data_IF_681658359597
#
_entry.id   IF_681658359597
#
_cell.length_a   1.000
_cell.length_b   1.000
_cell.length_c   1.000
_cell.angle_alpha   90.00
_cell.angle_beta   90.00
_cell.angle_gamma   90.00
#
_symmetry.space_group_name_H-M   'P 1'
#
loop_
_entity.id
_entity.type
_entity.pdbx_description
1 polymer ?
#
# COMPACT_ATOMS: atom_id res chain seq x y z
N UNK A 1 -5.46 4.50 -45.89
CA UNK A 1 -6.35 3.38 -45.10
C UNK A 1 -5.17 3.04 -44.09
N UNK A 2 -5.07 3.70 -42.83
CA UNK A 2 -3.54 3.00 -41.85
C UNK A 2 -4.27 1.62 -41.04
N UNK A 3 -4.11 0.91 -40.95
CA UNK A 3 -3.97 -0.44 -40.27
C UNK A 3 -3.61 0.04 -39.01
N UNK A 4 -4.34 0.48 -37.79
CA UNK A 4 -4.07 0.15 -36.91
C UNK A 4 -3.63 -1.19 -36.00
N UNK A 5 -2.58 -1.70 -35.96
CA UNK A 5 -2.27 -2.86 -35.88
C UNK A 5 -2.67 -3.00 -34.32
N UNK A 6 -3.86 -3.58 -34.02
CA UNK A 6 -4.10 -3.86 -32.38
C UNK A 6 -3.11 -4.75 -31.28
N UNK A 7 -3.06 -3.90 -30.26
CA UNK A 7 -1.80 -4.20 -29.15
C UNK A 7 -2.07 -5.67 -29.34
N UNK A 8 -1.03 -6.90 -29.48
CA UNK A 8 -0.82 -8.18 -29.27
C UNK A 8 -1.17 -8.31 -27.66
N UNK A 9 -2.51 -8.92 -27.46
CA UNK A 9 -2.86 -9.36 -26.28
C UNK A 9 -1.97 -9.87 -25.37
N UNK A 10 -1.14 -9.31 -24.58
CA UNK A 10 -0.48 -10.32 -23.57
C UNK A 10 -1.06 -11.66 -23.19
N UNK A 11 -0.44 -12.47 -23.41
CA UNK A 11 -1.16 -13.74 -22.72
C UNK A 11 -1.28 -14.03 -21.73
N UNK A 12 -2.85 -14.36 -21.23
CA UNK A 12 -2.99 -14.11 -19.69
C UNK A 12 -2.59 -15.10 -18.87
N UNK A 13 -0.96 -14.86 -18.21
CA UNK A 13 -0.56 -15.67 -17.04
C UNK A 13 -0.65 -15.41 -15.58
N UNK A 14 -0.73 -16.20 -14.99
CA UNK A 14 -0.82 -16.14 -13.41
C UNK A 14 0.89 -17.44 -13.47
N UNK A 15 1.63 -17.04 -12.70
CA UNK A 15 3.03 -17.86 -12.01
C UNK A 15 2.85 -17.89 -10.23
N UNK A 16 3.10 -18.48 -9.96
CA UNK A 16 3.64 -18.84 -8.89
C UNK A 16 5.00 -19.64 -8.35
N UNK A 17 5.73 -19.25 -7.38
CA UNK A 17 7.15 -20.39 -6.75
C UNK A 17 7.57 -20.06 -5.49
N UNK A 18 8.22 -20.99 -5.32
CA UNK A 18 8.21 -20.76 -3.78
C UNK A 18 7.46 -21.45 -3.02
N UNK A 19 7.50 -21.32 -1.42
CA UNK A 19 6.46 -21.59 -0.41
C UNK A 19 5.46 -21.08 -0.38
N UNK A 20 4.30 -21.48 -1.45
CA UNK A 20 2.75 -20.62 -0.86
C UNK A 20 1.93 -21.46 -0.36
N UNK A 21 0.74 -21.29 0.53
CA UNK A 21 -0.67 -21.95 0.73
C UNK A 21 -1.65 -21.89 0.01
N UNK A 22 -2.51 -22.31 -0.18
CA UNK A 22 -3.70 -22.23 -0.31
C UNK A 22 -4.30 -21.94 -2.10
N UNK A 23 -2.98 -21.65 -3.15
CA UNK A 23 -2.57 -21.86 -4.28
C UNK A 23 -2.91 -23.01 -5.03
N UNK A 24 -4.06 -23.29 -5.30
CA UNK A 24 -4.58 -24.58 -6.08
C UNK A 24 -3.64 -24.41 -7.46
N UNK A 25 -3.28 -25.53 -8.04
CA UNK A 25 -2.43 -26.27 -9.13
C UNK A 25 -2.92 -25.64 -10.65
N UNK A 26 -4.45 -25.78 -10.14
CA UNK A 26 -4.80 -25.10 -11.72
C UNK A 26 -5.49 -23.53 -11.46
N UNK A 27 -4.38 -22.48 -10.79
CA UNK A 27 -4.55 -21.58 -10.53
C UNK A 27 -4.26 -20.64 -12.37
N UNK A 28 -4.59 -20.02 -12.43
CA UNK A 28 -4.20 -19.42 -14.38
C UNK A 28 -4.76 -19.94 -15.76
N UNK A 29 -5.28 -21.39 -15.13
CA UNK A 29 -5.58 -22.25 -16.29
C UNK A 29 -7.34 -21.28 -16.78
N UNK A 30 -7.69 -20.75 -16.28
CA UNK A 30 -8.92 -20.40 -16.29
C UNK A 30 -9.05 -18.63 -16.36
N UNK A 31 -9.86 -17.98 -17.23
CA UNK A 31 -10.03 -16.12 -16.83
C UNK A 31 -11.20 -16.17 -16.84
N UNK A 32 -11.98 -15.40 -15.45
CA UNK A 32 -11.40 -15.18 -14.47
C UNK A 32 -11.13 -16.64 -14.02
N UNK A 33 -10.20 -16.67 -12.88
CA UNK A 33 -9.97 -17.64 -12.17
C UNK A 33 -10.35 -17.79 -10.50
N UNK A 34 -10.99 -17.93 -9.79
CA UNK A 34 -11.51 -18.14 -8.16
C UNK A 34 -10.98 -19.05 -7.21
N UNK A 35 -10.15 -18.58 -6.11
CA UNK A 35 -9.69 -19.40 -5.22
C UNK A 35 -10.50 -19.30 -3.83
N UNK A 36 -11.02 -20.08 -3.27
CA UNK A 36 -11.68 -20.16 -1.89
C UNK A 36 -10.59 -20.20 -0.98
N UNK A 37 -10.94 -19.33 0.52
CA UNK A 37 -10.38 -19.56 1.59
C UNK A 37 -9.29 -18.85 1.81
N UNK A 38 -8.27 -19.08 2.35
CA UNK A 38 -6.96 -18.69 2.60
C UNK A 38 -5.54 -19.13 1.36
N UNK A 39 -5.07 -17.71 1.27
CA UNK A 39 -4.01 -17.64 0.70
C UNK A 39 -2.65 -17.10 1.54
N UNK A 40 -1.71 -18.00 1.00
CA UNK A 40 -0.75 -17.23 2.01
C UNK A 40 0.60 -17.62 0.84
N UNK A 41 0.84 -16.13 0.32
CA UNK A 41 2.18 -15.95 0.03
C UNK A 41 3.43 -15.64 0.46
N UNK A 42 4.55 -16.74 0.55
CA UNK A 42 5.59 -16.67 1.82
C UNK A 42 5.02 -17.24 3.03
N UNK A 43 4.69 -18.40 2.77
CA UNK A 43 4.13 -19.12 4.17
C UNK A 43 4.99 -20.14 4.75
N UNK A 44 5.03 -20.09 5.90
CA UNK A 44 6.15 -20.51 6.69
C UNK A 44 7.59 -20.00 7.44
N UNK A 45 8.21 -20.27 8.48
CA UNK A 45 9.06 -19.60 8.76
C UNK A 45 10.38 -19.01 8.19
N UNK A 46 11.02 -18.36 7.78
CA UNK A 46 12.23 -17.77 7.01
C UNK A 46 11.51 -18.56 5.48
N UNK A 47 10.82 -18.66 4.61
CA UNK A 47 10.40 -19.18 3.43
C UNK A 47 10.41 -17.75 2.80
N UNK A 48 10.20 -18.11 1.23
CA UNK A 48 10.17 -16.85 -0.12
C UNK A 48 8.88 -18.05 -0.55
N UNK A 49 8.05 -16.72 -0.72
CA UNK A 49 7.04 -17.19 -2.28
C UNK A 49 7.02 -16.71 -2.87
N UNK A 50 6.03 -16.25 -4.27
CA UNK A 50 5.76 -15.08 -5.36
C UNK A 50 4.54 -15.39 -5.98
N UNK A 51 4.16 -14.39 -6.24
CA UNK A 51 2.78 -14.79 -6.70
C UNK A 51 2.31 -13.90 -8.18
N UNK A 52 2.32 -14.12 -9.28
CA UNK A 52 2.37 -12.80 -10.52
C UNK A 52 1.16 -13.22 -11.34
N UNK A 53 0.80 -12.07 -11.32
CA UNK A 53 -0.73 -12.05 -12.42
C UNK A 53 -0.28 -10.68 -13.40
N UNK A 54 -0.68 -11.15 -14.48
CA UNK A 54 -0.10 -10.46 -15.32
C UNK A 54 -0.99 -10.86 -17.07
N UNK A 55 -0.47 -10.65 -18.02
CA UNK A 55 -1.25 -10.07 -19.37
C UNK A 55 -2.96 -10.64 -19.38
N UNK A 56 -3.47 -9.85 -18.38
CA UNK A 56 -4.76 -9.32 -18.38
C UNK A 56 -6.00 -10.83 -17.33
N UNK A 57 -4.78 -11.70 -16.98
CA UNK A 57 -5.33 -12.66 -15.86
C UNK A 57 -6.10 -12.19 -14.66
N UNK A 58 -7.07 -12.25 -14.07
CA UNK A 58 -8.01 -12.02 -13.10
C UNK A 58 -8.10 -12.95 -12.24
N UNK A 59 -7.48 -13.02 -11.31
CA UNK A 59 -7.71 -13.80 -10.06
C UNK A 59 -8.85 -13.17 -8.83
N UNK A 60 -9.93 -13.90 -8.47
CA UNK A 60 -10.44 -13.98 -7.33
C UNK A 60 -10.62 -14.68 -5.95
N UNK A 61 -10.01 -13.83 -4.94
CA UNK A 61 -9.77 -14.55 -3.70
C UNK A 61 -10.82 -14.36 -2.91
N UNK A 62 -12.10 -15.44 -2.63
CA UNK A 62 -12.73 -15.47 -1.89
C UNK A 62 -12.54 -16.11 -0.26
N UNK A 63 -12.00 -14.77 -0.32
CA UNK A 63 -11.37 -15.48 1.30
C UNK A 63 -10.55 -14.28 1.94
N UNK A 64 -9.28 -14.41 2.26
CA UNK A 64 -7.81 -13.84 2.63
C UNK A 64 -6.82 -14.30 2.38
N UNK A 65 -5.96 -12.78 1.65
CA UNK A 65 -5.02 -13.15 1.30
C UNK A 65 -3.76 -12.20 2.46
N UNK A 66 -2.58 -13.42 2.46
CA UNK A 66 -1.52 -12.96 3.41
C UNK A 66 -0.24 -12.82 2.37
N UNK A 67 0.55 -11.91 2.32
CA UNK A 67 1.68 -11.68 2.09
C UNK A 67 2.88 -11.83 3.00
N UNK A 68 3.65 -12.89 3.03
CA UNK A 68 4.56 -12.80 4.52
C UNK A 68 4.08 -12.84 5.79
N UNK A 69 3.21 -13.73 6.06
CA UNK A 69 2.48 -14.28 7.22
C UNK A 69 3.03 -14.77 8.35
N UNK A 70 4.31 -15.63 7.98
CA UNK A 70 5.10 -15.90 9.08
C UNK A 70 6.46 -15.19 9.02
N UNK A 71 7.06 -15.25 11.09
CA UNK A 71 8.30 -14.62 10.96
C UNK A 71 9.66 -15.10 9.68
N UNK A 72 10.02 -14.17 9.65
CA UNK A 72 11.17 -13.82 8.77
C UNK A 72 10.87 -14.43 7.14
N UNK A 73 9.50 -14.47 7.02
CA UNK A 73 9.36 -14.94 5.81
C UNK A 73 9.22 -13.45 4.87
N UNK A 74 9.28 -14.10 3.51
CA UNK A 74 8.84 -12.96 2.48
C UNK A 74 8.23 -13.86 1.33
N UNK A 75 7.16 -12.84 1.16
CA UNK A 75 6.20 -13.16 0.17
C UNK A 75 6.29 -11.70 -0.91
N UNK A 76 6.19 -11.99 -2.24
CA UNK A 76 5.76 -11.10 -2.66
C UNK A 76 5.21 -11.01 -3.67
N UNK A 77 4.01 -10.31 -4.25
CA UNK A 77 2.84 -10.72 -4.92
C UNK A 77 2.93 -9.90 -6.35
N UNK A 78 3.02 -9.69 -7.36
CA UNK A 78 3.03 -8.39 -8.37
C UNK A 78 1.84 -8.87 -9.68
N UNK A 79 1.07 -7.59 -9.61
CA UNK A 79 0.09 -7.54 -10.68
C UNK A 79 0.51 -6.56 -11.15
N UNK A 80 0.42 -6.99 -12.55
CA UNK A 80 1.28 -6.39 -14.07
C UNK A 80 0.42 -6.46 -15.06
N UNK A 81 0.45 -4.77 -15.81
CA UNK A 81 -0.42 -4.84 -17.19
C UNK A 81 -1.66 -4.93 -16.98
N UNK A 82 -2.21 -4.04 -18.37
CA UNK A 82 -3.66 -3.34 -18.21
C UNK A 82 -4.56 -5.14 -18.29
N UNK A 83 -5.82 -4.64 -17.50
CA UNK A 83 -6.75 -5.61 -17.49
C UNK A 83 -6.52 -6.70 -15.85
N UNK A 84 -5.19 -6.90 -15.79
CA UNK A 84 -4.85 -7.78 -14.81
C UNK A 84 -4.66 -7.41 -13.65
N UNK A 85 -6.06 -8.05 -12.73
CA UNK A 85 -6.25 -8.05 -12.07
C UNK A 85 -6.36 -9.13 -10.50
N UNK A 86 -5.87 -8.53 -9.53
CA UNK A 86 -6.33 -9.55 -8.00
C UNK A 86 -7.70 -8.70 -7.12
N UNK A 87 -8.75 -9.17 -6.96
CA UNK A 87 -9.54 -9.06 -6.11
C UNK A 87 -9.96 -10.27 -5.22
N UNK A 88 -9.79 -8.92 -3.82
CA UNK A 88 -9.73 -10.37 -2.84
C UNK A 88 -11.35 -9.63 -1.88
N UNK A 89 -11.96 -10.64 -1.98
CA UNK A 89 -13.34 -10.98 -1.29
C UNK A 89 -13.51 -11.29 0.13
N UNK A 90 -13.93 -11.17 1.16
CA UNK A 90 -13.81 -11.16 2.53
C UNK A 90 -15.40 -10.64 3.38
N UNK A 91 -15.56 -11.64 3.84
CA UNK A 91 -16.35 -11.83 4.87
C UNK A 91 -15.98 -11.84 6.48
N UNK A 92 -14.95 -12.03 6.15
CA UNK A 92 -14.26 -12.39 7.48
C UNK A 92 -13.13 -10.53 7.52
N UNK A 93 -12.48 -10.12 8.78
CA UNK A 93 -12.36 -9.04 9.10
C UNK A 93 -11.33 -8.25 8.50
N UNK A 94 -10.04 -9.15 7.75
CA UNK A 94 -8.74 -9.02 7.15
C UNK A 94 -8.28 -9.40 5.81
N UNK A 95 -9.07 -8.72 4.88
CA UNK A 95 -9.16 -9.16 3.47
C UNK A 95 -7.80 -9.59 3.03
N UNK A 96 -6.77 -8.66 3.21
CA UNK A 96 -5.74 -8.74 2.95
C UNK A 96 -4.38 -8.11 4.09
N UNK A 97 -3.22 -9.04 4.34
CA UNK A 97 -2.28 -8.50 5.31
C UNK A 97 -0.96 -8.38 4.20
N UNK A 98 -0.04 -7.41 4.46
CA UNK A 98 1.22 -7.34 3.62
C UNK A 98 2.07 -6.96 4.92
N UNK A 99 3.22 -8.25 4.71
CA UNK A 99 4.44 -8.37 6.00
C UNK A 99 3.91 -7.98 7.25
N UNK A 100 2.84 -9.31 7.65
CA UNK A 100 2.31 -9.62 8.87
C UNK A 100 4.00 -11.00 9.47
N UNK A 101 4.34 -10.61 10.03
CA UNK A 101 5.53 -11.41 10.93
C UNK A 101 6.59 -11.22 9.71
N UNK A 102 6.64 -11.00 8.45
CA UNK A 102 7.66 -11.25 7.58
C UNK A 102 7.76 -9.83 6.76
N UNK A 103 8.22 -9.80 5.85
CA UNK A 103 8.98 -8.93 4.73
C UNK A 103 7.53 -9.41 3.71
N UNK A 104 6.62 -8.48 3.48
CA UNK A 104 6.20 -8.30 2.21
C UNK A 104 5.85 -7.29 1.27
N UNK A 105 5.69 -7.51 -0.04
CA UNK A 105 5.99 -6.71 -0.80
C UNK A 105 4.60 -6.60 -2.23
N UNK A 106 4.22 -6.06 -2.18
CA UNK A 106 3.23 -5.67 -3.21
C UNK A 106 3.29 -4.94 -4.23
N UNK A 107 3.64 -5.36 -5.26
CA UNK A 107 3.87 -4.44 -6.90
C UNK A 107 2.56 -4.18 -8.02
N UNK A 108 2.18 -2.90 -7.88
CA UNK A 108 1.02 -3.15 -9.33
C UNK A 108 1.67 -1.97 -9.99
N UNK A 109 1.33 -2.58 -11.13
CA UNK A 109 2.17 -1.98 -12.30
C UNK A 109 1.54 -1.54 -13.08
N UNK A 110 1.70 -0.80 -14.48
CA UNK A 110 1.32 -0.74 -15.87
C UNK A 110 0.01 -1.06 -16.28
N UNK A 111 -0.83 -0.39 -14.98
CA UNK A 111 -2.59 -0.81 -15.14
C UNK A 111 -2.95 -1.88 -14.94
N UNK A 112 -2.36 -2.80 -13.99
CA UNK A 112 -2.68 -3.87 -13.22
C UNK A 112 -3.64 -2.93 -12.01
N UNK A 113 -4.30 -3.74 -11.45
CA UNK A 113 -5.39 -3.53 -10.45
C UNK A 113 -5.40 -4.62 -8.87
N UNK A 114 -5.22 -4.28 -7.55
CA UNK A 114 -5.81 -4.90 -6.64
C UNK A 114 -7.06 -4.60 -6.18
N UNK A 115 -7.84 -4.83 -5.57
CA UNK A 115 -8.77 -4.55 -4.86
C UNK A 115 -8.90 -5.29 -3.43
N UNK A 116 -9.33 -4.97 -2.74
CA UNK A 116 -9.90 -5.35 -1.08
C UNK A 116 -11.72 -4.82 -1.24
N UNK A 117 -12.24 -5.88 -1.09
CA UNK A 117 -13.54 -5.80 -1.14
C UNK A 117 -13.87 -6.03 0.40
N UNK A 118 -14.41 -5.95 1.03
CA UNK A 118 -15.14 -6.30 2.34
C UNK A 118 -16.38 -5.96 2.35
N UNK A 119 -17.54 -7.50 2.73
CA UNK A 119 -19.07 -8.03 2.70
C UNK A 119 -19.49 -7.79 4.07
N UNK A 120 -18.63 -7.68 4.94
CA UNK A 120 -19.30 -7.17 6.52
C UNK A 120 -19.50 -6.26 7.20
N UNK A 121 -20.33 -5.62 8.51
CA UNK A 121 -20.90 -4.60 9.10
C UNK A 121 -19.67 -3.88 9.86
N UNK A 122 -18.42 -4.92 9.94
CA UNK A 122 -17.53 -3.86 11.15
C UNK A 122 -16.13 -4.24 10.17
N UNK A 123 -15.25 -3.33 9.88
CA UNK A 123 -14.11 -3.44 9.34
C UNK A 123 -13.24 -3.20 10.23
N UNK A 124 -12.43 -4.75 10.41
CA UNK A 124 -11.32 -4.64 11.27
C UNK A 124 -10.12 -4.62 10.32
N UNK A 125 -9.11 -3.94 10.73
CA UNK A 125 -8.11 -3.25 10.28
C UNK A 125 -7.40 -4.25 9.49
N UNK A 126 -6.65 -3.97 8.43
CA UNK A 126 -5.55 -4.60 7.42
C UNK A 126 -4.04 -4.20 7.98
N UNK A 127 -3.37 -5.26 7.66
CA UNK A 127 -1.81 -4.86 8.39
C UNK A 127 -1.06 -4.75 7.05
N UNK A 128 -0.46 -3.41 6.91
CA UNK A 128 1.14 -3.56 6.30
C UNK A 128 2.33 -3.56 7.16
N UNK A 129 2.89 -4.33 7.20
CA UNK A 129 3.71 -4.38 8.11
C UNK A 129 3.87 -4.70 10.01
N UNK A 130 3.52 -5.22 10.58
CA UNK A 130 2.62 -5.79 11.39
C UNK A 130 3.57 -6.72 12.45
N UNK A 131 4.48 -6.45 13.70
CA UNK A 131 5.29 -7.10 14.25
C UNK A 131 4.49 -8.12 15.72
N UNK A 132 4.70 -8.69 15.90
CA UNK A 132 4.04 -9.54 17.15
C UNK A 132 4.96 -10.02 18.45
N UNK A 133 5.52 -10.60 17.98
CA UNK A 133 6.27 -11.42 18.95
C UNK A 133 8.12 -11.14 19.56
N UNK A 134 8.58 -10.62 18.62
CA UNK A 134 10.32 -9.94 19.23
C UNK A 134 11.01 -8.96 18.72
N UNK A 135 12.03 -8.27 19.39
CA UNK A 135 12.50 -6.83 19.11
C UNK A 135 13.32 -7.54 18.07
N UNK A 136 14.01 -8.30 17.91
CA UNK A 136 14.97 -8.46 16.96
C UNK A 136 14.12 -9.49 15.37
N UNK A 137 13.03 -9.29 15.40
CA UNK A 137 12.78 -9.35 14.27
C UNK A 137 12.63 -7.72 13.33
N UNK A 138 13.61 -8.32 12.26
CA UNK A 138 13.38 -6.56 10.97
C UNK A 138 12.31 -7.06 9.75
N UNK A 139 11.52 -6.30 9.70
CA UNK A 139 10.69 -6.44 8.94
C UNK A 139 10.68 -5.19 8.04
N UNK A 140 10.75 -5.41 6.54
CA UNK A 140 10.74 -4.67 5.60
C UNK A 140 9.45 -5.07 4.62
N UNK A 141 8.37 -4.09 4.44
CA UNK A 141 7.45 -4.16 3.56
C UNK A 141 7.14 -3.29 2.56
N UNK A 142 7.22 -3.59 1.46
CA UNK A 142 6.98 -2.21 -0.02
C UNK A 142 6.26 -2.98 -0.70
N UNK A 143 5.30 -1.34 -0.78
CA UNK A 143 3.93 -1.51 -1.37
C UNK A 143 4.05 -0.40 -2.40
N UNK A 144 4.38 -0.77 -3.64
CA UNK A 144 4.73 0.14 -4.91
C UNK A 144 2.90 0.27 -5.95
N UNK A 145 2.51 1.17 -6.41
CA UNK A 145 1.11 1.33 -6.89
C UNK A 145 2.04 1.94 -8.21
N UNK A 146 2.22 2.22 -9.32
CA UNK A 146 3.02 2.64 -10.25
C UNK A 146 2.25 2.71 -11.95
N UNK A 147 2.58 3.41 -12.42
CA UNK A 147 2.23 3.27 -14.10
C UNK A 147 0.90 3.52 -14.12
N UNK A 148 0.71 4.42 -15.32
CA UNK A 148 -1.40 5.12 -15.57
C UNK A 148 -2.20 3.74 -15.30
N UNK A 149 -3.00 3.68 -14.61
CA UNK A 149 -3.90 3.22 -14.41
C UNK A 149 -4.17 2.32 -13.61
N UNK A 150 -2.85 1.72 -13.04
CA UNK A 150 -2.67 1.07 -11.46
C UNK A 150 -3.53 1.25 -10.34
N UNK A 151 -4.05 0.06 -9.43
CA UNK A 151 -4.99 0.74 -8.92
C UNK A 151 -4.47 -0.38 -7.98
N UNK A 152 -4.13 0.73 -6.47
CA UNK A 152 -4.69 -0.67 -5.07
C UNK A 152 -5.46 0.47 -4.66
N UNK A 153 -6.85 -0.41 -4.24
CA UNK A 153 -7.72 -0.13 -3.80
C UNK A 153 -8.23 -0.64 -2.35
N UNK A 154 -9.00 -0.04 -1.33
CA UNK A 154 -9.17 -0.71 0.07
C UNK A 154 -10.88 0.34 0.08
N UNK A 155 -11.60 -0.27 0.35
CA UNK A 155 -13.10 0.21 0.97
C UNK A 155 -12.42 1.26 1.59
N UNK A 156 -13.52 2.42 1.57
CA UNK A 156 -13.66 3.83 2.19
C UNK A 156 -13.77 3.60 3.78
N UNK A 157 -14.53 2.81 4.16
CA UNK A 157 -14.81 2.33 5.59
C UNK A 157 -13.47 1.37 6.41
N UNK A 158 -12.86 1.33 5.05
CA UNK A 158 -11.21 0.35 5.99
C UNK A 158 -10.19 1.01 6.61
N UNK A 159 -9.66 0.11 7.86
CA UNK A 159 -8.71 0.79 8.57
C UNK A 159 -7.76 0.12 7.73
N UNK A 160 -6.42 0.77 7.68
CA UNK A 160 -4.90 0.09 7.67
C UNK A 160 -3.94 0.24 8.42
N UNK A 161 -3.50 -0.66 9.37
CA UNK A 161 -2.65 -0.53 10.47
C UNK A 161 -1.05 -0.40 9.21
N UNK A 162 -0.58 0.35 9.84
CA UNK A 162 0.82 0.43 8.90
C UNK A 162 1.97 0.72 10.23
N UNK A 163 2.86 0.29 9.71
CA UNK A 163 4.30 -0.60 10.94
C UNK A 163 3.53 -0.55 12.04
N UNK A 164 2.68 -1.47 12.35
CA UNK A 164 2.18 -1.59 13.67
C UNK A 164 2.93 -2.89 14.19
N UNK A 165 3.25 -2.42 16.00
CA UNK A 165 3.55 -3.46 16.24
C UNK A 165 2.96 -3.14 17.95
N UNK A 166 2.83 -4.90 18.58
CA UNK A 166 2.18 -4.81 19.97
C UNK A 166 2.88 -4.70 21.17
N UNK A 167 4.21 -4.71 20.31
CA UNK A 167 5.68 -3.98 21.49
C UNK A 167 6.15 -2.88 21.26
N UNK A 168 7.01 -2.76 21.89
CA UNK A 168 8.05 -1.43 22.02
C UNK A 168 9.07 -1.85 20.94
N UNK A 169 9.01 -3.05 20.27
CA UNK A 169 9.78 -3.14 18.81
C UNK A 169 9.49 -1.74 17.76
N UNK A 170 10.73 -1.38 17.58
CA UNK A 170 10.56 -0.10 16.20
C UNK A 170 11.30 -0.55 14.89
N UNK A 171 11.85 -2.12 14.73
CA UNK A 171 12.38 -2.63 13.70
C UNK A 171 11.68 -2.78 11.98
N UNK A 172 10.09 -2.44 12.54
CA UNK A 172 9.75 -2.55 11.18
C UNK A 172 9.71 -1.97 10.37
N UNK A 173 9.65 -1.30 8.93
CA UNK A 173 9.58 -0.57 8.27
C UNK A 173 8.13 -0.67 7.30
N UNK A 174 7.64 0.23 6.56
CA UNK A 174 6.69 -0.22 5.17
C UNK A 174 7.66 1.21 4.67
N UNK A 175 7.28 0.71 3.35
CA UNK A 175 7.84 2.01 2.22
C UNK A 175 6.24 1.82 0.98
N UNK A 176 5.86 2.74 0.52
CA UNK A 176 4.93 2.86 -0.19
C UNK A 176 5.26 3.93 -1.09
N UNK A 177 5.14 3.78 -2.37
CA UNK A 177 4.92 4.37 -3.53
C UNK A 177 3.87 4.37 -4.11
N UNK A 178 3.78 5.69 -4.45
CA UNK A 178 2.38 5.69 -5.76
C UNK A 178 2.95 6.98 -6.91
N UNK A 179 2.78 6.45 -7.80
CA UNK A 179 3.94 7.22 -8.98
C UNK A 179 3.19 7.01 -10.18
N UNK A 180 3.73 8.03 -11.42
CA UNK A 180 2.97 7.58 -12.15
C UNK A 180 1.56 7.68 -12.91
N UNK A 181 1.09 8.05 -12.88
CA UNK A 181 -0.70 8.62 -12.77
C UNK A 181 -1.30 7.40 -12.28
N UNK A 182 -1.02 6.80 -11.44
CA UNK A 182 -1.29 5.43 -10.74
C UNK A 182 -2.41 5.74 -9.53
N UNK A 183 -3.10 5.27 -9.11
CA UNK A 183 -3.78 5.52 -7.33
C UNK A 183 -3.76 4.18 -6.25
N UNK A 184 -3.47 4.38 -5.31
CA UNK A 184 -3.87 4.08 -3.96
C UNK A 184 -5.28 4.95 -3.37
N UNK A 185 -5.97 3.83 -3.01
CA UNK A 185 -7.42 4.41 -2.08
C UNK A 185 -7.73 3.74 -0.93
N UNK A 186 -7.70 4.54 -0.07
CA UNK A 186 -7.83 3.45 1.82
C UNK A 186 -8.79 5.04 2.31
N UNK A 187 -9.80 4.48 3.33
CA UNK A 187 -10.24 5.40 3.97
C UNK A 187 -9.11 5.94 5.46
N UNK A 188 -8.72 4.68 5.98
CA UNK A 188 -7.65 5.30 7.43
C UNK A 188 -6.71 4.69 6.83
N UNK A 189 -5.63 5.06 7.39
CA UNK A 189 -4.12 4.68 7.38
C UNK A 189 -4.01 5.00 8.94
N UNK A 190 -3.55 4.05 10.10
CA UNK A 190 -3.18 4.27 11.15
C UNK A 190 -1.59 3.89 11.06
N UNK A 191 -0.44 4.39 11.45
CA UNK A 191 0.39 4.67 11.44
C UNK A 191 1.00 4.48 12.78
N UNK A 192 1.69 3.24 13.16
CA UNK A 192 1.88 2.48 14.64
C UNK A 192 3.20 2.55 14.77
N UNK A 193 4.11 1.95 15.51
CA UNK A 193 5.17 2.13 16.09
C UNK A 193 6.66 1.97 15.19
N UNK A 194 6.52 1.68 14.01
CA UNK A 194 7.62 1.34 13.49
C UNK A 194 7.96 2.30 12.64
N UNK A 195 8.69 2.29 11.88
CA UNK A 195 9.33 3.11 10.29
C UNK A 195 8.24 3.12 9.47
N UNK A 196 7.52 4.58 8.57
CA UNK A 196 6.63 4.62 7.73
C UNK A 196 7.19 6.23 6.64
N UNK A 197 7.50 4.96 5.53
CA UNK A 197 7.90 6.39 4.44
C UNK A 197 6.83 6.19 3.03
N UNK A 198 6.30 7.38 2.75
CA UNK A 198 5.04 7.47 1.90
C UNK A 198 5.89 8.10 0.52
N UNK A 199 5.98 7.87 -0.08
CA UNK A 199 6.72 8.75 -1.94
C UNK A 199 5.75 8.69 -2.71
N UNK A 200 5.18 9.98 -3.21
CA UNK A 200 4.35 10.70 -4.15
C UNK A 200 5.42 10.99 -5.65
N UNK A 201 5.44 10.09 -6.55
CA UNK A 201 6.33 10.18 -7.71
C UNK A 201 7.36 9.73 -7.33
N UNK A 202 8.21 9.07 -8.39
CA UNK A 202 9.36 8.95 -8.77
C UNK A 202 10.41 9.52 -9.44
N UNK A 203 10.80 10.73 -9.21
CA UNK A 203 11.09 12.09 -10.30
C UNK A 203 10.48 11.64 -11.06
N UNK A 204 9.44 11.28 -11.77
CA UNK A 204 8.51 11.49 -12.74
C UNK A 204 6.77 11.55 -12.15
N UNK A 205 6.06 11.98 -12.38
CA UNK A 205 4.46 11.92 -12.38
C UNK A 205 3.94 11.29 -10.97
N UNK A 206 3.62 12.63 -10.29
CA UNK A 206 2.68 11.58 -9.16
C UNK A 206 1.59 10.67 -9.07
N UNK A 207 1.07 9.98 -8.53
CA UNK A 207 0.08 9.30 -8.08
C UNK A 207 -1.02 9.89 -7.40
N UNK A 208 -2.01 9.37 -7.62
CA UNK A 208 -3.31 9.71 -6.99
C UNK A 208 -3.31 8.96 -5.03
N UNK A 209 -2.74 9.68 -4.35
CA UNK A 209 -3.05 9.25 -3.31
C UNK A 209 -4.67 9.21 -2.49
N UNK A 210 -5.50 8.57 -2.26
CA UNK A 210 -6.64 8.95 -2.29
C UNK A 210 -6.87 8.66 -0.76
N UNK A 211 -6.74 8.87 0.37
CA UNK A 211 -6.42 8.33 1.83
C UNK A 211 -7.25 9.36 2.05
N UNK A 212 -8.59 8.99 3.46
CA UNK A 212 -9.45 10.03 3.99
C UNK A 212 -8.47 10.40 5.00
N UNK A 213 -7.92 9.91 5.75
CA UNK A 213 -7.52 9.77 7.14
C UNK A 213 -5.96 9.43 7.50
N UNK A 214 -5.03 10.01 8.16
CA UNK A 214 -4.12 9.09 8.77
C UNK A 214 -3.89 9.80 10.14
N UNK A 215 -3.69 8.55 10.69
CA UNK A 215 -4.08 8.51 11.85
C UNK A 215 -2.80 7.95 12.80
N UNK A 216 -1.63 9.00 13.72
CA UNK A 216 -0.36 8.53 14.09
C UNK A 216 -1.12 7.90 15.72
N UNK A 217 -0.05 6.69 15.55
CA UNK A 217 -0.69 6.09 17.09
C UNK A 217 0.83 6.91 18.02
N UNK A 218 0.56 6.10 19.33
CA UNK A 218 1.52 6.99 20.24
C UNK A 218 2.89 7.05 20.12
N UNK A 219 3.64 6.47 19.57
CA UNK A 219 5.13 6.39 19.27
C UNK A 219 5.73 6.07 17.98
N UNK A 220 5.07 6.65 17.23
CA UNK A 220 5.91 6.52 15.75
C UNK A 220 7.15 6.49 15.74
N UNK A 221 8.14 5.76 15.05
CA UNK A 221 9.83 6.40 14.93
C UNK A 221 9.71 7.26 14.12
N UNK A 222 9.27 6.82 12.47
CA UNK A 222 9.35 8.30 11.78
C UNK A 222 8.24 8.20 10.96
N UNK A 223 7.86 8.98 10.98
CA UNK A 223 6.95 9.37 9.32
C UNK A 223 7.42 10.36 8.51
N UNK A 224 7.73 9.85 7.33
CA UNK A 224 7.85 10.25 6.12
C UNK A 224 7.11 10.63 4.96
N UNK A 225 6.35 11.55 4.55
CA UNK A 225 6.21 11.88 3.58
C UNK A 225 7.18 12.44 2.10
N UNK A 226 7.15 11.95 1.25
CA UNK A 226 8.62 12.34 0.20
C UNK A 226 7.75 12.44 -0.81
N UNK A 227 7.70 13.88 -1.64
CA UNK A 227 7.28 14.39 -2.45
C UNK A 227 8.55 14.57 -3.76
N UNK A 228 8.10 13.36 -4.91
CA UNK A 228 9.18 13.34 -5.43
C UNK A 228 8.47 13.57 -7.21
N UNK A 229 7.30 14.37 -7.41
CA UNK A 229 6.80 14.30 -8.61
C UNK A 229 7.59 15.90 -9.47
N UNK A 230 7.03 15.60 -10.47
CA UNK A 230 7.27 16.34 -11.37
C UNK A 230 6.11 17.58 -12.35
N UNK A 231 4.86 17.21 -11.75
CA UNK A 231 3.91 17.74 -11.72
C UNK A 231 3.29 18.19 -10.32
N UNK A 232 2.08 18.77 -10.59
CA UNK A 232 1.58 19.53 -9.48
C UNK A 232 0.83 18.02 -8.54
N UNK A 233 0.50 18.31 -7.33
CA UNK A 233 -0.05 17.29 -6.27
C UNK A 233 -0.63 17.56 -5.37
N UNK A 234 -2.10 17.12 -4.91
CA UNK A 234 -2.74 17.75 -3.69
C UNK A 234 -2.60 16.60 -2.62
N UNK A 235 -1.98 17.28 -1.50
CA UNK A 235 -2.31 16.49 -0.05
C UNK A 235 -3.27 16.88 0.78
N UNK A 236 -4.02 16.57 0.81
CA UNK A 236 -5.35 16.86 1.41
C UNK A 236 -6.08 16.05 2.50
N UNK A 237 -5.26 14.78 2.76
CA UNK A 237 -5.92 13.79 4.03
C UNK A 237 -5.43 14.76 5.62
N UNK A 238 -6.78 14.23 6.60
CA UNK A 238 -6.98 14.36 7.72
C UNK A 238 -5.95 13.95 8.21
N UNK A 239 -4.93 14.84 9.05
CA UNK A 239 -4.12 14.07 9.62
C UNK A 239 -4.12 13.88 11.50
N UNK A 240 -4.32 12.92 12.17
CA UNK A 240 -4.61 13.62 13.60
C UNK A 240 -3.79 12.84 13.99
N UNK A 241 -3.34 13.12 15.55
CA UNK A 241 -2.46 12.01 16.74
C UNK A 241 -3.54 11.23 17.84
N UNK A 242 -3.49 10.72 17.77
CA UNK A 242 -4.12 9.83 19.10
C UNK A 242 -3.27 9.82 20.20
N UNK A 243 -2.32 10.56 20.23
CA UNK A 243 -1.48 10.88 21.83
C UNK A 243 -1.53 12.24 22.03
N UNK A 244 -1.76 12.69 23.14
CA UNK A 244 -1.68 13.99 23.91
C UNK A 244 -0.21 14.72 23.50
N UNK A 245 0.82 14.01 23.33
CA UNK A 245 2.19 14.66 22.72
C UNK A 245 2.01 14.55 21.82
N UNK A 246 2.60 15.91 20.87
CA UNK A 246 2.74 16.26 19.65
C UNK A 246 3.42 14.89 19.53
N UNK A 247 3.32 14.80 17.88
CA UNK A 247 3.91 13.68 16.80
C UNK A 247 4.56 14.61 15.67
N UNK A 248 5.98 14.21 15.20
CA UNK A 248 7.10 15.14 14.48
C UNK A 248 6.40 14.07 13.27
N UNK A 249 6.11 14.78 12.20
CA UNK A 249 6.32 14.63 10.57
C UNK A 249 7.07 15.38 9.37
N UNK A 250 7.88 14.44 8.85
CA UNK A 250 9.09 14.99 7.84
C UNK A 250 7.97 14.87 6.50
N UNK A 251 8.27 16.41 5.95
CA UNK A 251 7.77 16.21 4.88
C UNK A 251 8.72 17.13 3.87
N UNK A 252 8.96 16.24 2.63
CA UNK A 252 9.87 16.91 2.13
C UNK A 252 9.81 16.65 0.33
N UNK A 253 9.91 17.91 0.04
CA UNK A 253 9.48 17.82 -1.38
C UNK A 253 10.76 18.10 -2.29
N UNK A 254 11.17 17.34 -2.85
CA UNK A 254 12.43 17.32 -3.49
C UNK A 254 12.29 16.52 -5.27
N UNK A 255 11.31 16.60 -5.60
CA UNK A 255 10.68 16.46 -7.34
C UNK A 255 10.89 18.07 -7.70
N UNK A 256 10.77 17.89 -9.02
CA UNK A 256 10.61 19.39 -9.58
C UNK A 256 9.09 20.50 -9.57
N UNK A 257 7.92 19.11 -9.54
CA UNK A 257 7.11 19.76 -9.39
C UNK A 257 6.49 20.74 -8.13
N UNK A 258 4.89 20.85 -8.22
CA UNK A 258 4.62 21.51 -7.11
C UNK A 258 3.24 20.52 -6.10
N UNK A 259 3.57 20.70 -5.09
CA UNK A 259 2.37 19.94 -4.15
C UNK A 259 1.87 21.39 -2.76
N UNK A 260 0.91 21.29 -3.76
CA UNK A 260 -0.65 21.53 -2.73
C UNK A 260 -0.91 21.16 -1.33
N UNK A 261 -0.03 22.04 0.03
CA UNK A 261 -0.30 21.29 1.00
C UNK A 261 -1.51 21.22 1.61
N UNK A 262 -2.88 20.69 2.06
CA UNK A 262 -4.02 21.48 2.30
C UNK A 262 -4.10 20.43 3.05
N UNK A 263 -3.85 19.51 4.07
CA UNK A 263 -4.27 18.94 4.94
C UNK A 263 -5.79 19.07 5.77
N UNK A 264 -6.47 18.54 5.82
CA UNK A 264 -8.04 19.07 6.24
C UNK A 264 -7.83 19.13 7.78
N UNK A 265 -7.16 18.72 8.65
CA UNK A 265 -6.69 18.96 9.85
C UNK A 265 -5.14 18.37 10.49
N UNK A 266 -4.69 18.74 11.39
CA UNK A 266 -3.02 18.47 11.73
C UNK A 266 -3.15 18.43 13.19
N UNK A 267 -4.21 17.98 13.88
CA UNK A 267 -4.36 18.41 15.24
C UNK A 267 -3.23 17.24 16.07
N UNK A 268 -2.53 17.74 16.47
CA UNK A 268 -1.51 16.81 17.51
C UNK A 268 -0.13 16.62 16.69
N UNK A 269 -0.03 17.21 15.55
CA UNK A 269 0.69 16.87 14.54
C UNK A 269 1.58 18.67 14.66
N UNK A 270 3.58 17.71 14.71
CA UNK A 270 3.99 18.98 14.31
C UNK A 270 5.08 18.93 13.24
N UNK A 271 5.52 19.41 12.23
CA UNK A 271 5.88 18.77 11.13
C UNK A 271 7.55 19.39 10.61
N UNK A 272 8.43 18.47 10.57
CA UNK A 272 9.28 19.14 9.66
C UNK A 272 9.23 19.30 8.46
N UNK A 273 9.81 20.34 7.48
CA UNK A 273 9.61 20.58 6.18
C UNK A 273 10.79 20.83 6.42
N UNK A 274 11.08 20.13 4.19
CA UNK A 274 12.39 20.52 3.66
C UNK A 274 11.94 20.83 2.45
N UNK A 275 12.10 21.74 1.81
CA UNK A 275 12.35 21.51 0.10
C UNK A 275 13.79 21.57 -0.46
N UNK A 276 14.24 20.70 -1.15
CA UNK A 276 15.35 20.23 -1.50
C UNK A 276 15.43 21.21 -3.29
N UNK A 277 14.31 20.65 -4.03
CA UNK A 277 13.67 21.21 -5.36
C UNK A 277 12.25 21.23 -5.54
N UNK A 278 11.68 21.79 -7.06
CA UNK A 278 10.52 22.10 -6.65
C UNK A 278 9.69 23.30 -5.97
N UNK A 279 8.14 23.27 -5.57
CA UNK A 279 7.47 23.81 -4.68
C UNK A 279 6.29 23.11 -3.76
N UNK A 280 6.73 23.59 -2.37
CA UNK A 280 5.74 23.19 -1.68
C UNK A 280 4.58 24.49 -1.00
N UNK A 281 3.45 24.63 -1.74
CA UNK A 281 2.53 25.49 -1.07
C UNK A 281 1.39 25.32 -0.18
N UNK A 282 1.26 25.88 0.71
CA UNK A 282 0.45 25.88 1.88
C UNK A 282 -0.51 26.57 1.69
N UNK A 283 -1.91 25.43 1.25
CA UNK A 283 -3.32 25.91 0.70
C UNK A 283 -4.05 26.49 1.73
N UNK A 284 -4.91 27.56 1.73
CA UNK A 284 -5.71 28.11 3.03
C UNK A 284 -7.00 27.52 2.54
N UNK A 285 -7.11 26.19 3.19
CA UNK A 285 -8.42 26.00 3.76
C UNK A 285 -8.24 27.49 5.38
N UNK A 286 -9.12 27.55 5.56
CA UNK A 286 -9.43 28.79 6.32
C UNK A 286 -9.75 28.47 8.21
N UNK A 287 -8.40 27.47 8.09
CA UNK A 287 -8.87 27.16 10.10
C UNK A 287 -7.36 26.32 10.12
N UNK A 288 -6.61 27.82 10.78
CA UNK A 288 -5.62 28.20 11.75
C UNK A 288 -4.25 27.22 11.65
N UNK A 289 -3.43 27.89 10.69
CA UNK A 289 -2.11 27.54 11.01
C UNK A 289 -2.24 28.80 13.06
N UNK A 290 -1.68 28.00 13.93
CA UNK A 290 -1.39 28.64 14.81
C UNK A 290 -0.55 28.38 15.68
#
# INVERSE_FOLDING_TARGET
MLLLAAPLAANASVTWSGTNDGIPETLGKVNPDTVNGLVQVGSGNGNEGNLRIDGGSVVNIQGTLHIANHRQSKGTVVVDGQGSKLIVTSDANNPMNIGNFGSGNLYVSNGGQVIGEFEGTEPTPNFWGWLRDTPEDVTNTVISVTGKGSLLQYPKNAEIRVAASDWSSKTNTVNVLVADESKLTAGTLRVGNGTTNIQIGDNNKAGTFDVEKIKLEENPQKVKFDFAQTDDFNFTPEMTSASPTTKIVDFVQRGSGTTLFAPRNMSGISSNVSITNGTLEVGRDSAKLR
#
